data_IF_508875456935
#
_entry.id   IF_508875456935
#
_cell.length_a   1.000
_cell.length_b   1.000
_cell.length_c   1.000
_cell.angle_alpha   90.00
_cell.angle_beta   90.00
_cell.angle_gamma   90.00
#
_symmetry.space_group_name_H-M   'P 1'
#
loop_
_entity.id
_entity.type
_entity.pdbx_description
1 polymer ?
#
# COMPACT_ATOMS: atom_id res chain seq x y z
N UNK A 1 28.35 -4.63 0.29
CA UNK A 1 27.66 -3.68 0.83
C UNK A 1 28.81 -2.97 1.65
N UNK A 2 28.80 -1.99 1.85
CA UNK A 2 29.77 -1.25 2.77
C UNK A 2 28.91 -0.77 4.01
N UNK A 3 29.50 -0.72 5.16
CA UNK A 3 28.78 0.00 6.58
C UNK A 3 29.56 1.15 6.95
N UNK A 4 28.54 1.98 7.12
CA UNK A 4 29.66 3.37 7.72
C UNK A 4 28.51 3.50 8.99
N UNK A 5 29.60 3.99 10.13
CA UNK A 5 29.26 4.35 11.58
C UNK A 5 29.34 5.63 11.77
N UNK A 6 27.75 6.35 11.89
CA UNK A 6 27.70 7.88 12.13
C UNK A 6 25.96 7.99 12.48
N UNK A 7 26.15 9.38 12.67
CA UNK A 7 24.85 9.97 12.06
C UNK A 7 24.18 10.83 11.12
N UNK A 8 23.61 9.99 10.63
CA UNK A 8 22.75 9.81 9.20
C UNK A 8 22.19 10.91 8.58
N UNK A 9 22.09 12.02 9.67
CA UNK A 9 21.61 13.19 9.56
C UNK A 9 22.71 14.10 9.17
N UNK A 10 24.02 14.01 9.66
CA UNK A 10 25.00 14.73 9.57
C UNK A 10 25.76 14.88 8.13
N UNK A 11 26.37 16.05 7.30
CA UNK A 11 26.24 16.21 6.08
C UNK A 11 28.34 15.45 6.10
N UNK A 12 28.60 15.61 7.01
CA UNK A 12 30.28 14.62 6.65
C UNK A 12 30.26 13.39 6.36
N UNK A 13 29.37 12.82 7.20
CA UNK A 13 28.79 11.16 7.60
C UNK A 13 28.22 10.76 6.34
N UNK A 14 27.05 11.63 5.34
CA UNK A 14 26.35 11.53 4.29
C UNK A 14 27.85 11.35 2.64
N UNK A 15 27.96 13.01 2.77
CA UNK A 15 29.26 12.91 2.02
C UNK A 15 30.41 11.81 1.76
N UNK A 16 30.64 11.41 2.89
CA UNK A 16 31.20 9.98 2.60
C UNK A 16 30.80 9.07 2.40
N UNK A 17 29.40 8.67 2.47
CA UNK A 17 28.56 7.26 2.33
C UNK A 17 28.36 7.29 0.66
N UNK A 18 28.51 8.93 0.04
CA UNK A 18 28.39 9.00 -1.21
C UNK A 18 29.35 9.49 -2.04
N UNK A 19 30.49 8.86 -1.54
CA UNK A 19 31.85 9.33 -2.58
C UNK A 19 30.83 9.12 -4.10
N UNK A 20 31.18 8.20 -4.65
CA UNK A 20 30.56 7.11 -5.62
C UNK A 20 28.81 8.52 -6.55
N UNK A 21 28.16 8.81 -5.88
CA UNK A 21 26.81 9.31 -5.76
C UNK A 21 25.76 8.79 -5.26
N UNK A 22 24.65 8.80 -4.83
CA UNK A 22 23.60 8.33 -4.32
C UNK A 22 22.32 8.63 -5.31
N UNK A 23 21.54 7.78 -5.77
CA UNK A 23 20.38 7.68 -6.42
C UNK A 23 19.13 8.23 -5.73
N UNK A 24 19.17 7.47 -4.66
CA UNK A 24 18.27 6.89 -3.34
C UNK A 24 18.48 7.06 -2.38
N UNK A 25 18.41 8.02 -1.32
CA UNK A 25 18.05 7.80 0.28
C UNK A 25 17.28 7.17 0.83
N UNK A 26 17.38 6.36 1.76
CA UNK A 26 16.11 6.24 2.94
C UNK A 26 16.59 5.80 4.19
N UNK A 27 15.87 6.85 4.86
CA UNK A 27 16.00 7.36 6.16
C UNK A 27 14.96 6.42 7.12
N UNK A 28 15.89 5.79 8.10
CA UNK A 28 14.45 4.67 8.78
C UNK A 28 15.69 4.83 10.31
N UNK A 29 15.72 5.76 10.71
CA UNK A 29 16.26 5.96 12.49
C UNK A 29 15.25 6.23 12.75
N UNK A 30 15.65 5.91 14.00
CA UNK A 30 14.01 6.01 15.45
C UNK A 30 13.59 7.52 15.45
N UNK A 31 14.63 8.62 14.90
CA UNK A 31 13.71 10.26 15.16
C UNK A 31 13.44 10.27 14.10
N UNK A 32 12.06 10.55 13.95
CA UNK A 32 11.55 11.71 12.37
C UNK A 32 12.21 12.78 12.36
N UNK A 33 12.72 13.51 13.16
CA UNK A 33 13.26 15.08 12.25
C UNK A 33 14.58 14.36 12.40
N UNK A 34 15.35 13.28 12.31
CA UNK A 34 16.78 12.85 12.25
C UNK A 34 16.41 12.33 10.68
N UNK A 35 15.50 11.51 10.00
CA UNK A 35 14.73 11.14 8.99
C UNK A 35 14.84 12.48 8.15
N UNK A 36 13.77 13.33 8.28
CA UNK A 36 13.54 14.59 7.62
C UNK A 36 15.00 14.65 7.26
N UNK A 37 15.71 15.29 8.43
CA UNK A 37 16.90 16.17 8.04
C UNK A 37 18.23 15.31 7.48
N UNK A 38 17.81 14.12 7.81
CA UNK A 38 18.80 13.38 6.45
C UNK A 38 18.39 13.44 5.18
N UNK A 39 17.14 13.45 5.04
CA UNK A 39 16.72 13.23 3.44
C UNK A 39 17.03 15.04 3.12
N UNK A 40 16.78 15.63 3.60
CA UNK A 40 17.28 17.62 3.31
C UNK A 40 18.77 17.53 3.15
N UNK A 41 19.76 17.35 3.95
CA UNK A 41 21.43 16.77 3.25
C UNK A 41 21.26 15.83 2.04
N UNK A 42 20.89 14.64 1.95
CA UNK A 42 20.88 13.98 0.81
C UNK A 42 20.39 14.95 -0.32
N UNK A 43 19.29 15.46 -0.26
CA UNK A 43 19.04 16.07 -1.36
C UNK A 43 20.29 17.72 -2.05
N UNK A 44 20.51 18.33 -0.66
CA UNK A 44 21.85 18.92 -1.14
C UNK A 44 22.57 18.44 -1.89
N UNK A 45 23.37 17.14 -1.43
CA UNK A 45 24.68 16.51 -1.83
C UNK A 45 24.23 15.78 -3.49
N UNK A 46 22.50 16.29 -3.42
CA UNK A 46 22.81 15.47 -5.32
C UNK A 46 21.31 14.60 -5.38
N UNK A 47 21.43 13.48 -4.08
CA UNK A 47 20.27 12.44 -4.55
C UNK A 47 19.05 13.03 -5.12
N UNK A 48 18.84 12.38 -5.76
CA UNK A 48 17.73 12.40 -6.93
C UNK A 48 16.04 11.82 -5.97
N UNK A 49 16.18 11.15 -5.73
CA UNK A 49 15.21 10.52 -4.62
C UNK A 49 15.87 10.25 -2.71
N UNK A 50 14.29 10.33 -2.02
CA UNK A 50 14.64 10.45 -0.45
C UNK A 50 13.12 10.34 -0.13
N UNK A 51 13.50 9.09 0.83
CA UNK A 51 12.25 8.26 1.29
C UNK A 51 12.89 8.23 3.08
N UNK A 52 11.47 9.06 3.29
CA UNK A 52 11.81 9.46 4.93
C UNK A 52 10.99 8.47 5.78
N UNK A 53 11.23 7.57 6.53
CA UNK A 53 10.59 7.06 7.81
C UNK A 53 9.49 8.30 8.74
N UNK A 54 8.08 8.20 8.79
CA UNK A 54 7.93 8.90 9.69
C UNK A 54 6.73 8.76 10.23
N UNK A 55 6.36 8.71 11.81
CA UNK A 55 6.01 7.89 12.68
C UNK A 55 4.80 8.94 13.27
N UNK A 56 5.23 10.11 13.74
CA UNK A 56 4.25 11.04 14.38
C UNK A 56 3.09 11.63 13.29
N UNK A 57 1.57 11.45 13.53
CA UNK A 57 0.51 12.22 12.07
C UNK A 57 1.13 13.49 12.51
N UNK A 58 1.38 14.52 13.42
CA UNK A 58 1.59 16.04 13.20
C UNK A 58 2.31 15.68 12.08
N UNK A 59 3.69 15.54 11.92
CA UNK A 59 4.66 15.69 11.37
C UNK A 59 4.25 15.24 9.56
N UNK A 60 3.51 14.38 9.22
CA UNK A 60 2.78 13.67 8.19
C UNK A 60 2.10 14.72 7.60
N UNK A 61 1.43 15.48 8.80
CA UNK A 61 0.20 16.59 8.19
C UNK A 61 1.12 17.78 7.50
N UNK A 62 2.15 18.01 7.75
CA UNK A 62 2.99 19.11 7.69
C UNK A 62 3.75 18.84 6.71
N UNK A 63 4.70 17.84 6.50
CA UNK A 63 4.84 17.32 5.43
C UNK A 63 3.99 17.11 4.34
N UNK A 64 3.24 16.59 4.15
CA UNK A 64 1.93 16.89 2.93
C UNK A 64 2.03 18.03 2.20
N UNK A 65 1.84 19.40 3.46
CA UNK A 65 1.91 20.29 3.14
C UNK A 65 3.17 21.28 2.10
N UNK A 66 4.84 20.49 2.87
CA UNK A 66 5.85 21.53 3.17
C UNK A 66 6.87 20.36 1.45
N UNK A 67 5.85 19.18 1.20
CA UNK A 67 6.79 18.30 0.43
C UNK A 67 7.58 19.19 -0.43
N UNK A 68 7.34 20.10 -1.40
CA UNK A 68 7.44 20.06 -2.48
C UNK A 68 8.57 21.19 -1.96
N UNK A 69 8.44 21.93 -1.25
CA UNK A 69 9.12 23.73 -0.84
C UNK A 69 11.01 22.46 -0.17
N UNK A 70 10.49 21.06 0.48
CA UNK A 70 11.26 20.74 1.16
C UNK A 70 11.55 19.37 -0.31
N UNK A 71 12.04 18.94 -1.11
CA UNK A 71 12.44 18.47 -2.21
C UNK A 71 12.25 17.13 -1.74
N UNK A 72 11.15 16.90 -0.68
CA UNK A 72 10.92 15.27 -0.54
C UNK A 72 10.42 14.17 -1.65
N UNK A 73 11.04 13.13 -1.60
CA UNK A 73 9.97 12.39 -2.63
C UNK A 73 8.59 11.61 -2.37
N UNK A 74 9.58 11.16 -0.99
CA UNK A 74 7.86 9.81 -0.26
C UNK A 74 8.55 10.41 1.21
N UNK A 75 7.32 10.22 2.16
CA UNK A 75 7.51 9.80 3.43
C UNK A 75 6.35 8.54 3.70
N UNK A 76 6.88 7.10 4.48
CA UNK A 76 6.06 6.79 4.63
C UNK A 76 6.23 6.28 6.28
N UNK A 77 4.48 6.00 6.83
CA UNK A 77 4.69 5.65 8.27
C UNK A 77 4.28 3.70 8.32
N UNK A 78 4.97 3.09 8.31
CA UNK A 78 5.25 1.96 8.34
C UNK A 78 3.84 1.28 9.22
N UNK A 79 3.75 1.86 10.90
CA UNK A 79 2.31 1.38 11.72
C UNK A 79 1.43 2.03 11.43
N UNK A 80 1.46 2.71 10.46
CA UNK A 80 -0.21 3.12 9.93
C UNK A 80 -0.61 2.57 8.67
N UNK A 81 0.15 1.94 7.79
CA UNK A 81 0.14 1.01 6.62
C UNK A 81 -0.23 -0.57 6.87
N UNK A 82 0.36 -0.86 8.61
CA UNK A 82 0.37 -2.28 8.61
C UNK A 82 -0.96 -2.09 9.44
N UNK A 83 -1.39 -1.21 10.29
CA UNK A 83 -2.76 -1.05 10.70
C UNK A 83 -3.72 -1.15 10.12
N UNK A 84 -3.58 -0.25 8.59
CA UNK A 84 -4.42 -0.68 7.43
C UNK A 84 -4.32 -1.24 6.88
N UNK A 85 -3.51 -2.49 6.58
CA UNK A 85 -3.53 -3.81 6.19
C UNK A 85 -4.52 -4.83 7.40
N UNK A 86 -3.85 -4.48 8.95
CA UNK A 86 -5.15 -5.74 9.80
C UNK A 86 -6.53 -5.19 10.04
N UNK A 87 -6.73 -3.82 9.64
CA UNK A 87 -8.14 -3.53 9.62
C UNK A 87 -8.87 -3.71 8.34
N UNK A 88 -7.98 -3.62 7.19
CA UNK A 88 -8.44 -4.69 6.03
C UNK A 88 -9.03 -6.32 6.02
N UNK A 89 -8.16 -6.95 6.64
CA UNK A 89 -8.27 -8.05 7.10
C UNK A 89 -9.33 -8.35 7.91
N UNK A 90 -9.56 -7.62 8.69
CA UNK A 90 -10.53 -7.87 9.49
C UNK A 90 -11.85 -7.35 9.05
N UNK A 91 -11.99 -6.46 8.13
CA UNK A 91 -12.93 -6.36 7.71
C UNK A 91 -14.10 -7.25 6.68
N UNK A 92 -13.36 -8.36 6.62
CA UNK A 92 -13.68 -9.29 5.80
C UNK A 92 -12.48 -10.48 5.66
N UNK A 93 -13.04 -10.83 7.00
CA UNK A 93 -12.23 -12.36 7.33
C UNK A 93 -12.37 -13.72 6.06
N UNK A 94 -13.41 -13.72 5.27
CA UNK A 94 -13.45 -14.95 4.58
C UNK A 94 -12.88 -14.66 3.10
N UNK A 95 -12.23 -13.18 2.71
CA UNK A 95 -11.76 -13.02 1.77
C UNK A 95 -10.19 -13.58 1.45
N UNK A 96 -10.25 -14.28 0.68
CA UNK A 96 -9.16 -15.00 0.35
C UNK A 96 -7.94 -13.90 -0.23
N UNK A 97 -8.46 -12.95 -1.16
CA UNK A 97 -7.12 -12.41 -1.99
C UNK A 97 -7.98 -10.73 -1.91
N UNK A 98 -7.38 -10.23 -1.93
CA UNK A 98 -8.10 -8.64 -1.92
C UNK A 98 -6.62 -7.83 -2.79
N UNK A 99 -6.77 -6.96 -3.72
CA UNK A 99 -6.17 -6.11 -4.61
C UNK A 99 -6.91 -4.95 -4.95
N UNK A 100 -6.28 -3.49 -4.62
CA UNK A 100 -7.07 -2.47 -4.91
C UNK A 100 -6.05 -1.79 -6.35
N UNK A 101 -7.31 -1.32 -7.32
CA UNK A 101 -6.82 -0.20 -7.99
C UNK A 101 -6.96 1.16 -8.21
N UNK A 102 -6.89 1.52 -8.67
CA UNK A 102 -7.00 3.06 -9.34
C UNK A 102 -7.05 4.08 -7.97
N UNK A 103 -6.25 3.90 -6.96
CA UNK A 103 -5.70 4.64 -5.97
C UNK A 103 -7.27 4.37 -5.02
N UNK A 104 -7.41 3.32 -5.16
CA UNK A 104 -8.21 2.96 -3.91
C UNK A 104 -9.16 2.90 -4.03
N UNK A 105 -10.09 4.01 -5.36
CA UNK A 105 -10.90 3.55 -5.82
C UNK A 105 -11.96 2.13 -6.18
N UNK A 106 -11.18 1.09 -6.66
CA UNK A 106 -11.94 -0.15 -6.89
C UNK A 106 -11.66 -1.25 -6.03
N UNK A 107 -11.97 -2.12 -5.60
CA UNK A 107 -11.47 -3.56 -5.28
C UNK A 107 -12.03 -4.23 -5.70
N UNK A 108 -10.44 -5.33 -6.20
CA UNK A 108 -11.09 -6.35 -6.91
C UNK A 108 -10.74 -8.12 -5.41
N UNK A 109 -11.81 -8.19 -4.69
CA UNK A 109 -12.28 -9.35 -3.46
C UNK A 109 -12.17 -10.90 -4.07
N UNK A 110 -11.30 -12.02 -3.69
CA UNK A 110 -11.50 -12.90 -4.06
C UNK A 110 -12.40 -13.71 -3.16
N UNK A 111 -13.43 -14.20 -3.14
CA UNK A 111 -14.47 -14.89 -2.34
C UNK A 111 -14.51 -16.30 -2.55
N UNK A 112 -14.54 -17.31 -1.34
CA UNK A 112 -15.09 -18.89 -1.64
C UNK A 112 -16.10 -18.82 -0.68
N UNK A 113 -16.89 -19.26 -1.76
CA UNK A 113 -18.60 -19.49 -1.15
C UNK A 113 -18.03 -20.67 -0.15
N UNK A 114 -18.86 -21.11 0.63
CA UNK A 114 -19.38 -22.76 1.04
C UNK A 114 -20.46 -22.73 1.07
N UNK A 115 -21.38 -24.14 0.43
CA UNK A 115 -22.50 -24.88 0.43
C UNK A 115 -23.74 -24.01 0.98
N UNK A 116 -23.47 -23.45 2.22
CA UNK A 116 -24.54 -22.92 2.74
C UNK A 116 -24.45 -21.64 2.03
N UNK A 117 -23.71 -20.91 1.84
CA UNK A 117 -23.81 -19.85 1.54
C UNK A 117 -25.45 -19.30 0.71
N UNK A 118 -26.08 -18.28 0.87
CA UNK A 118 -27.16 -18.05 0.22
C UNK A 118 -27.41 -17.73 -1.09
N UNK A 119 -26.19 -17.38 -1.42
CA UNK A 119 -25.53 -16.86 -2.78
C UNK A 119 -25.65 -17.99 -3.78
N UNK A 120 -25.14 -19.24 -3.44
CA UNK A 120 -25.19 -20.79 -4.03
C UNK A 120 -26.39 -20.69 -4.97
N UNK A 121 -26.02 -21.09 -5.99
CA UNK A 121 -27.55 -21.96 -6.71
C UNK A 121 -27.87 -20.17 -7.48
N UNK A 122 -27.81 -19.65 -7.08
CA UNK A 122 -28.67 -17.87 -7.53
C UNK A 122 -27.33 -17.80 -9.07
N UNK A 123 -28.80 -17.11 -10.11
CA UNK A 123 -28.18 -16.63 -11.29
C UNK A 123 -27.42 -15.41 -11.40
N UNK A 124 -26.85 -14.67 -11.87
CA UNK A 124 -26.21 -13.77 -11.70
C UNK A 124 -26.65 -12.54 -12.06
N UNK A 125 -28.15 -12.73 -13.11
CA UNK A 125 -29.08 -11.70 -13.61
C UNK A 125 -29.88 -11.31 -11.97
N UNK A 126 -29.90 -12.09 -11.38
CA UNK A 126 -30.86 -11.91 -10.01
C UNK A 126 -29.99 -11.66 -8.86
N UNK A 127 -28.89 -11.62 -9.21
CA UNK A 127 -28.04 -11.20 -7.85
C UNK A 127 -28.48 -9.37 -7.25
N UNK A 128 -28.86 -9.05 -8.13
CA UNK A 128 -28.81 -7.54 -7.85
C UNK A 128 -30.29 -7.27 -7.71
N UNK A 129 -30.98 -8.40 -7.31
CA UNK A 129 -32.51 -8.30 -6.71
C UNK A 129 -32.33 -8.71 -5.09
N UNK A 130 -31.41 -9.52 -5.03
CA UNK A 130 -31.59 -10.23 -3.95
C UNK A 130 -29.71 -9.39 -2.83
N UNK A 131 -29.15 -8.67 -3.60
CA UNK A 131 -27.98 -7.66 -2.76
C UNK A 131 -28.21 -6.46 -3.47
N UNK A 132 -28.21 -5.56 -2.68
CA UNK A 132 -28.29 -3.73 -2.19
C UNK A 132 -27.13 -3.38 -2.76
N UNK A 133 -26.38 -3.99 -3.27
CA UNK A 133 -24.86 -3.37 -3.17
C UNK A 133 -24.57 -3.89 -5.18
N UNK A 134 -24.01 -2.40 -6.01
CA UNK A 134 -23.70 -2.76 -6.69
C UNK A 134 -22.11 -3.21 -7.11
N UNK A 135 -22.07 -4.90 -7.27
CA UNK A 135 -20.64 -5.59 -7.51
C UNK A 135 -20.66 -6.20 -9.01
N UNK A 136 -19.57 -6.49 -9.56
CA UNK A 136 -19.23 -6.81 -10.68
C UNK A 136 -18.56 -8.14 -10.35
N UNK A 137 -19.07 -9.24 -10.62
CA UNK A 137 -18.35 -10.88 -10.46
C UNK A 137 -17.52 -10.82 -12.06
N UNK A 138 -15.99 -10.23 -11.62
CA UNK A 138 -15.55 -10.85 -12.88
C UNK A 138 -14.66 -12.35 -13.08
N UNK A 139 -14.66 -13.01 -12.54
CA UNK A 139 -14.73 -14.65 -12.72
C UNK A 139 -15.08 -15.58 -11.56
N UNK A 140 -15.39 -16.37 -11.74
CA UNK A 140 -15.44 -17.68 -11.34
C UNK A 140 -14.48 -19.07 -11.29
N UNK A 141 -14.51 -19.26 -10.55
CA UNK A 141 -13.73 -20.42 -10.13
C UNK A 141 -14.50 -21.82 -9.50
N UNK A 142 -14.06 -22.86 -10.17
CA UNK A 142 -14.54 -24.06 -9.95
C UNK A 142 -13.75 -25.08 -10.00
N UNK A 143 -12.96 -25.57 -8.49
CA UNK A 143 -11.64 -26.61 -8.81
C UNK A 143 -10.62 -25.86 -9.82
N UNK A 144 -10.66 -26.50 -11.39
CA UNK A 144 -8.97 -26.22 -12.12
C UNK A 144 -9.80 -25.54 -13.41
N UNK A 145 -11.08 -25.51 -13.24
CA UNK A 145 -11.66 -24.29 -14.16
C UNK A 145 -11.83 -22.96 -13.40
N UNK A 146 -11.86 -22.03 -14.20
CA UNK A 146 -11.82 -20.78 -14.33
C UNK A 146 -12.55 -19.60 -15.47
N UNK A 147 -14.08 -19.48 -15.18
CA UNK A 147 -14.90 -18.83 -16.38
C UNK A 147 -14.63 -17.26 -16.19
N UNK A 148 -15.10 -16.85 -16.95
CA UNK A 148 -15.64 -15.33 -17.54
C UNK A 148 -17.62 -15.57 -17.24
N UNK A 149 -18.12 -14.80 -16.22
CA UNK A 149 -19.46 -15.35 -16.43
C UNK A 149 -20.33 -14.94 -17.21
N UNK A 150 -21.40 -15.03 -17.37
CA UNK A 150 -22.24 -14.15 -18.06
C UNK A 150 -23.44 -14.12 -17.46
N UNK A 151 -24.57 -12.99 -17.82
CA UNK A 151 -25.65 -13.07 -16.66
C UNK A 151 -26.31 -14.13 -16.15
N UNK A 152 -26.42 -15.28 -17.11
CA UNK A 152 -27.04 -16.23 -17.20
C UNK A 152 -26.16 -17.74 -16.31
N UNK A 153 -24.94 -16.93 -15.99
CA UNK A 153 -23.94 -18.17 -14.96
C UNK A 153 -24.84 -18.08 -13.65
N UNK A 154 -24.87 -19.67 -13.02
CA UNK A 154 -25.39 -19.67 -11.65
C UNK A 154 -23.78 -19.83 -11.01
N UNK A 155 -24.36 -18.74 -9.90
CA UNK A 155 -22.65 -19.07 -8.47
C UNK A 155 -22.85 -20.47 -8.00
N UNK A 156 -21.85 -20.92 -7.82
CA UNK A 156 -21.67 -22.42 -7.19
C UNK A 156 -21.05 -23.48 -8.17
N UNK A 157 -21.76 -24.68 -7.58
CA UNK A 157 -21.23 -25.42 -8.51
C UNK A 157 -21.87 -25.56 -10.02
#
# INVERSE_FOLDING_TARGET
>A
MRGLAGNGGCYDVQKEAFEDGADLLIATTSSDEINILACLVAKKLGTQHTIARIRNPEYEKQLRFMRDDLGLSMFVNPEKATAREIARVLRFPSAIKREQFCRQRFELIEYRLTDDNPLVGLQLSDLYRNIRVKILICAVARGSETIIPTGKAKIGR
#
